data_IF_801781192527
#
_entry.id   IF_801781192527
#
_cell.length_a   1.000
_cell.length_b   1.000
_cell.length_c   1.000
_cell.angle_alpha   90.00
_cell.angle_beta   90.00
_cell.angle_gamma   90.00
#
_symmetry.space_group_name_H-M   'P 1'
#
loop_
_entity.id
_entity.type
_entity.pdbx_description
1 polymer ?
#
# COMPACT_ATOMS: atom_id res chain seq x y z
N UNK A 1 20.29 10.71 -16.48
CA UNK A 1 18.85 11.09 -17.02
C UNK A 1 18.46 9.85 -18.10
N UNK A 2 19.33 10.13 -19.09
CA UNK A 2 18.63 8.84 -20.20
C UNK A 2 18.55 7.77 -19.70
N UNK A 3 19.52 7.11 -18.92
CA UNK A 3 19.14 5.82 -18.15
C UNK A 3 18.12 5.53 -17.52
N UNK A 4 17.46 6.22 -16.88
CA UNK A 4 16.37 6.47 -15.83
C UNK A 4 15.33 6.40 -17.28
N UNK A 5 14.80 7.08 -18.31
CA UNK A 5 13.90 7.23 -19.14
C UNK A 5 14.13 5.78 -20.19
N UNK A 6 15.15 5.70 -20.24
CA UNK A 6 15.05 3.86 -20.88
C UNK A 6 15.05 2.94 -20.10
N UNK A 7 14.79 3.02 -18.97
CA UNK A 7 14.49 1.86 -17.89
C UNK A 7 12.69 2.09 -17.75
N UNK A 8 11.95 3.32 -18.33
CA UNK A 8 10.92 3.35 -18.57
C UNK A 8 10.54 3.07 -20.23
N UNK A 9 10.96 3.13 -20.77
CA UNK A 9 10.12 3.00 -22.25
C UNK A 9 10.68 1.63 -23.10
N UNK A 10 11.48 0.92 -22.00
CA UNK A 10 11.41 -0.26 -23.07
C UNK A 10 12.42 -1.16 -23.91
N UNK A 11 14.07 -0.58 -23.62
CA UNK A 11 15.00 -0.79 -24.37
C UNK A 11 15.56 -1.87 -24.11
N UNK A 12 16.68 -2.18 -24.37
CA UNK A 12 17.46 -2.87 -24.98
C UNK A 12 17.78 -4.05 -22.91
N UNK A 13 17.54 -3.21 -21.85
CA UNK A 13 17.83 -3.32 -20.26
C UNK A 13 16.57 -4.18 -20.08
N UNK A 14 14.98 -4.25 -20.85
CA UNK A 14 14.19 -4.46 -19.97
C UNK A 14 14.28 -5.99 -20.31
N UNK A 15 14.95 -6.30 -21.38
CA UNK A 15 15.06 -7.61 -22.05
C UNK A 15 16.26 -8.83 -20.45
N UNK A 16 16.89 -7.63 -20.13
CA UNK A 16 17.71 -8.49 -18.91
C UNK A 16 17.06 -8.15 -17.80
N UNK A 17 16.63 -7.53 -17.15
CA UNK A 17 15.55 -7.43 -16.07
C UNK A 17 14.37 -8.01 -15.69
N UNK A 18 13.72 -8.78 -15.13
CA UNK A 18 12.37 -9.26 -14.62
C UNK A 18 11.28 -8.03 -14.33
N UNK A 19 10.77 -8.41 -15.68
CA UNK A 19 9.50 -7.39 -15.53
C UNK A 19 8.53 -7.69 -14.47
N UNK A 20 8.32 -9.11 -14.00
CA UNK A 20 7.56 -9.23 -13.02
C UNK A 20 8.11 -8.91 -11.59
N UNK A 21 9.45 -9.28 -11.20
CA UNK A 21 10.04 -8.55 -10.16
C UNK A 21 9.57 -6.95 -9.89
N UNK A 22 9.92 -6.30 -10.79
CA UNK A 22 10.05 -4.80 -11.23
C UNK A 22 8.66 -4.30 -10.54
N UNK A 23 7.23 -4.92 -11.57
CA UNK A 23 5.88 -4.82 -11.34
C UNK A 23 5.27 -4.87 -9.96
N UNK A 24 5.75 -6.15 -9.48
CA UNK A 24 4.83 -6.79 -8.47
C UNK A 24 5.98 -7.18 -7.12
N UNK A 25 6.80 -7.09 -6.89
CA UNK A 25 8.00 -7.45 -6.36
C UNK A 25 8.23 -8.55 -6.12
N UNK A 26 7.51 -9.19 -7.08
CA UNK A 26 7.65 -11.15 -6.47
C UNK A 26 7.95 -11.26 -7.88
N UNK A 27 8.85 -12.96 -8.06
CA UNK A 27 9.33 -13.65 -9.15
C UNK A 27 8.83 -15.15 -9.26
N UNK A 28 7.98 -15.77 -10.10
CA UNK A 28 7.87 -17.35 -9.47
C UNK A 28 9.91 -17.76 -9.71
N UNK A 29 10.31 -17.60 -10.05
CA UNK A 29 11.72 -18.05 -10.36
C UNK A 29 12.60 -17.98 -9.15
N UNK A 30 11.97 -17.24 -8.60
CA UNK A 30 12.74 -16.51 -7.35
C UNK A 30 14.21 -16.23 -7.56
N UNK A 31 15.57 -16.97 -6.65
CA UNK A 31 16.50 -16.56 -7.56
C UNK A 31 17.26 -16.90 -8.61
N UNK A 32 16.68 -18.31 -8.82
CA UNK A 32 16.65 -18.92 -10.20
C UNK A 32 16.05 -18.29 -11.43
N UNK A 33 15.96 -16.89 -11.36
CA UNK A 33 15.37 -16.64 -12.73
C UNK A 33 16.53 -16.35 -13.31
N UNK A 34 16.09 -16.36 -14.87
CA UNK A 34 17.40 -16.40 -15.78
C UNK A 34 17.43 -14.65 -16.01
N UNK A 35 16.57 -13.44 -15.11
CA UNK A 35 16.52 -12.19 -15.73
C UNK A 35 16.96 -11.52 -14.05
N UNK A 36 17.48 -10.50 -14.16
CA UNK A 36 18.16 -9.57 -13.39
C UNK A 36 17.05 -9.18 -12.37
N UNK A 37 17.34 -9.49 -10.88
CA UNK A 37 15.63 -8.86 -9.92
C UNK A 37 16.59 -7.71 -9.32
N UNK A 38 16.39 -6.26 -9.78
CA UNK A 38 16.84 -5.12 -9.08
C UNK A 38 16.32 -4.48 -7.37
N UNK A 39 17.06 -5.10 -6.78
CA UNK A 39 16.47 -4.58 -5.04
C UNK A 39 16.94 -3.23 -5.10
N UNK A 40 15.81 -2.36 -4.81
CA UNK A 40 15.74 -0.56 -4.65
C UNK A 40 16.10 -0.80 -3.56
N UNK A 41 17.68 0.49 -3.65
CA UNK A 41 17.84 1.16 -2.11
C UNK A 41 17.09 1.76 -1.66
N UNK A 42 15.73 2.67 -2.19
CA UNK A 42 15.05 3.55 -1.88
C UNK A 42 13.37 3.05 -2.26
N UNK A 43 12.62 3.20 -1.53
CA UNK A 43 11.06 3.00 -1.83
C UNK A 43 10.37 3.68 -0.76
N UNK A 44 8.92 3.81 -1.12
CA UNK A 44 8.04 4.00 -0.76
C UNK A 44 7.19 2.90 0.25
N UNK A 45 7.44 1.65 -0.70
CA UNK A 45 6.74 0.26 -0.44
C UNK A 45 7.83 -1.00 0.37
N UNK A 46 7.15 -1.79 1.21
CA UNK A 46 7.60 -2.32 1.87
C UNK A 46 6.64 -3.87 1.41
N UNK A 47 7.77 -4.59 1.16
CA UNK A 47 7.16 -6.07 1.31
C UNK A 47 7.22 -6.69 2.61
N UNK A 48 6.64 -7.23 3.13
CA UNK A 48 6.39 -8.42 4.22
C UNK A 48 6.40 -9.90 3.91
N UNK A 49 7.25 -10.34 3.98
CA UNK A 49 6.82 -11.82 3.01
C UNK A 49 6.26 -13.08 3.85
N UNK A 50 5.41 -13.44 2.95
CA UNK A 50 4.41 -15.36 3.69
C UNK A 50 3.84 -14.46 5.39
N UNK A 51 4.15 -12.97 5.30
CA UNK A 51 3.15 -12.56 6.98
C UNK A 51 2.02 -13.48 6.87
N UNK A 52 0.89 -12.67 6.24
CA UNK A 52 -0.40 -13.61 6.08
C UNK A 52 -0.68 -14.95 5.86
N UNK A 53 -1.20 -15.85 6.88
CA UNK A 53 -1.49 -17.42 7.16
C UNK A 53 -3.22 -17.32 6.74
N UNK A 54 -3.51 -17.87 5.53
CA UNK A 54 -4.60 -18.05 5.37
C UNK A 54 -5.05 -19.17 5.93
N UNK A 55 -5.82 -19.27 7.21
CA UNK A 55 -6.73 -20.47 7.78
C UNK A 55 -6.45 -21.56 6.98
N UNK A 56 -7.10 -21.59 5.63
CA UNK A 56 -7.02 -22.77 4.75
C UNK A 56 -5.78 -23.03 4.56
N UNK A 57 -4.47 -22.91 4.92
CA UNK A 57 -3.24 -23.06 4.52
C UNK A 57 -2.48 -23.51 5.92
N UNK A 58 -3.88 -24.06 7.05
CA UNK A 58 -2.69 -23.93 8.25
C UNK A 58 -3.66 -25.74 8.32
N UNK A 59 -2.56 -26.63 8.41
CA UNK A 59 -2.84 -27.86 8.38
C UNK A 59 -2.82 -28.70 9.44
N UNK A 60 -2.91 -27.60 10.85
CA UNK A 60 -2.97 -27.96 12.14
C UNK A 60 -4.47 -27.33 12.77
N UNK A 61 -5.27 -26.87 11.74
CA UNK A 61 -6.51 -26.18 12.66
C UNK A 61 -7.59 -26.96 11.80
N UNK A 62 -8.61 -27.64 12.76
CA UNK A 62 -9.96 -28.00 12.43
C UNK A 62 -10.75 -26.87 10.98
N UNK A 63 -9.63 -27.08 10.10
CA UNK A 63 -10.34 -25.73 9.29
C UNK A 63 -11.65 -26.43 8.11
N UNK A 64 -12.30 -27.79 8.37
CA UNK A 64 -13.16 -28.23 7.54
C UNK A 64 -14.52 -27.70 7.82
N UNK A 65 -14.60 -27.13 9.32
CA UNK A 65 -16.61 -26.06 9.19
C UNK A 65 -15.95 -24.91 9.82
N UNK A 66 -15.13 -24.09 9.06
CA UNK A 66 -14.95 -22.85 9.39
C UNK A 66 -15.66 -21.75 8.00
N UNK A 67 -16.37 -21.35 8.36
CA UNK A 67 -17.34 -20.62 7.42
C UNK A 67 -16.93 -19.09 6.99
N UNK A 68 -16.75 -19.26 5.91
CA UNK A 68 -16.47 -17.50 4.48
C UNK A 68 -16.58 -16.18 6.03
N UNK A 69 -17.45 -16.37 6.81
CA UNK A 69 -17.65 -15.00 7.57
C UNK A 69 -16.61 -14.89 8.73
N UNK A 70 -16.27 -15.98 8.75
CA UNK A 70 -15.07 -16.53 9.92
C UNK A 70 -13.75 -16.19 9.69
N UNK A 71 -13.92 -17.18 8.25
CA UNK A 71 -12.29 -16.68 7.61
C UNK A 71 -12.05 -15.04 7.64
N UNK A 72 -13.55 -13.94 7.07
CA UNK A 72 -13.29 -12.62 7.12
C UNK A 72 -12.98 -11.28 8.22
N UNK A 73 -13.55 -12.60 9.40
CA UNK A 73 -13.12 -11.96 10.41
C UNK A 73 -11.53 -11.92 11.04
N UNK A 74 -10.98 -13.45 11.00
CA UNK A 74 -10.08 -13.42 11.28
C UNK A 74 -8.67 -12.70 9.99
N UNK A 75 -9.14 -12.22 9.39
CA UNK A 75 -8.44 -11.47 8.10
C UNK A 75 -8.27 -10.35 8.59
N UNK A 76 -9.80 -9.27 8.94
CA UNK A 76 -9.72 -8.15 9.48
C UNK A 76 -9.19 -8.07 10.55
N UNK A 77 -9.02 -8.80 11.52
CA UNK A 77 -8.15 -8.63 12.73
C UNK A 77 -6.85 -8.50 12.39
N UNK A 78 -6.49 -9.38 11.55
CA UNK A 78 -5.18 -9.49 10.97
C UNK A 78 -4.51 -7.97 10.27
N UNK A 79 -5.41 -7.69 9.77
CA UNK A 79 -5.37 -6.30 9.01
C UNK A 79 -5.05 -5.13 9.93
N UNK A 80 -6.11 -5.36 10.51
CA UNK A 80 -6.45 -3.98 11.69
C UNK A 80 -4.93 -4.17 12.50
N UNK A 81 -4.64 -5.08 13.18
CA UNK A 81 -3.32 -5.31 13.75
C UNK A 81 -2.18 -4.79 13.23
N UNK A 82 -1.94 -5.28 12.29
CA UNK A 82 -0.71 -5.27 10.99
C UNK A 82 -0.68 -3.40 10.75
N UNK A 83 -1.76 -3.05 10.04
CA UNK A 83 -2.26 -1.35 10.29
C UNK A 83 -1.80 -0.98 11.34
N UNK A 84 -2.44 -1.21 12.12
CA UNK A 84 -2.48 -0.02 13.65
C UNK A 84 -1.11 0.05 14.09
N UNK A 85 -0.21 -1.00 13.98
CA UNK A 85 1.37 -1.42 14.44
C UNK A 85 1.81 -0.30 13.71
N UNK A 86 1.73 -0.59 12.60
CA UNK A 86 2.74 0.00 11.03
C UNK A 86 2.44 1.54 11.24
N UNK A 87 1.67 1.98 11.56
CA UNK A 87 0.84 3.50 11.02
C UNK A 87 1.22 3.88 12.64
N UNK A 88 1.33 3.27 13.79
CA UNK A 88 1.77 3.96 14.69
C UNK A 88 3.38 4.07 15.06
N UNK A 89 3.85 3.20 14.78
CA UNK A 89 5.68 3.15 15.06
C UNK A 89 6.23 3.54 14.15
N UNK A 90 5.54 3.54 12.48
CA UNK A 90 6.85 3.98 11.57
C UNK A 90 6.18 5.43 10.90
N UNK A 91 5.44 5.47 10.48
CA UNK A 91 4.64 6.32 10.01
C UNK A 91 3.01 6.55 9.17
N UNK A 92 2.84 7.69 8.17
CA UNK A 92 1.25 7.28 7.58
C UNK A 92 1.60 6.46 6.44
N UNK A 93 0.43 5.51 6.56
CA UNK A 93 0.42 4.39 5.60
C UNK A 93 -0.54 4.70 4.42
N UNK A 94 0.00 5.08 3.21
CA UNK A 94 -1.28 5.06 1.75
C UNK A 94 -1.66 4.33 1.69
N UNK A 95 -1.20 3.01 1.40
CA UNK A 95 -1.84 1.55 1.34
C UNK A 95 -1.79 0.51 1.54
N UNK A 96 -2.07 -0.58 1.78
CA UNK A 96 -2.19 -1.71 2.39
C UNK A 96 -2.30 -2.75 1.89
N UNK A 97 -1.85 -4.12 1.28
CA UNK A 97 -2.73 -4.76 0.53
C UNK A 97 -2.21 -6.08 1.00
N UNK A 98 -2.97 -7.27 1.21
CA UNK A 98 -2.85 -8.46 1.42
C UNK A 98 -2.75 -9.63 0.68
N UNK A 99 -2.43 -10.34 -0.31
CA UNK A 99 -1.98 -11.37 -1.69
C UNK A 99 -2.79 -12.20 -0.99
N UNK A 100 -3.83 -12.93 -1.76
CA UNK A 100 -4.46 -14.07 -1.59
C UNK A 100 -3.98 -15.31 -2.52
N UNK A 101 -3.00 -14.78 -2.98
CA UNK A 101 -2.67 -15.73 -3.61
C UNK A 101 -2.11 -17.15 -3.46
N UNK A 102 -2.17 -18.18 -3.60
CA UNK A 102 -1.66 -19.72 -3.48
C UNK A 102 -0.08 -20.14 -3.99
N UNK A 103 0.64 -19.66 -4.63
CA UNK A 103 1.64 -19.41 -5.51
C UNK A 103 2.92 -19.22 -4.14
N UNK A 104 3.88 -20.12 -3.88
CA UNK A 104 4.99 -19.81 -3.22
C UNK A 104 5.75 -18.02 -3.49
N UNK A 105 5.21 -17.44 -4.23
CA UNK A 105 6.09 -16.26 -4.70
C UNK A 105 5.57 -15.34 -4.22
N UNK A 106 4.30 -15.52 -3.65
CA UNK A 106 2.93 -14.43 -3.46
C UNK A 106 2.04 -14.66 -2.02
N UNK A 107 1.95 -15.99 -2.19
CA UNK A 107 1.68 -15.96 -0.87
C UNK A 107 1.62 -15.59 0.83
N UNK A 108 0.56 -15.21 1.26
CA UNK A 108 0.45 -14.37 2.69
C UNK A 108 1.35 -13.54 2.24
N UNK A 109 2.13 -12.60 1.55
CA UNK A 109 2.91 -11.36 1.02
C UNK A 109 1.74 -10.55 1.41
N UNK A 110 2.36 -9.32 2.53
CA UNK A 110 2.07 -8.18 2.98
C UNK A 110 2.77 -6.56 1.91
N UNK A 111 2.28 -6.26 1.68
CA UNK A 111 2.52 -4.51 0.87
C UNK A 111 1.89 -3.50 1.41
N UNK A 112 3.20 -2.93 2.04
CA UNK A 112 2.59 -1.67 3.09
C UNK A 112 3.19 -0.09 2.20
N UNK A 113 2.55 0.64 1.74
CA UNK A 113 2.74 1.94 1.13
C UNK A 113 3.05 3.00 2.08
N UNK A 114 4.21 3.64 2.25
CA UNK A 114 3.96 4.45 3.12
C UNK A 114 3.99 5.64 1.98
N UNK A 115 3.93 7.05 3.01
CA UNK A 115 3.59 8.36 2.73
C UNK A 115 5.38 8.73 2.47
N UNK A 116 6.29 8.15 2.81
CA UNK A 116 7.69 8.66 3.30
C UNK A 116 8.74 7.74 2.92
N UNK A 117 9.29 8.01 1.85
CA UNK A 117 10.65 6.74 1.80
C UNK A 117 11.84 6.23 3.26
N UNK A 118 11.68 7.42 3.79
CA UNK A 118 12.52 7.28 5.24
C UNK A 118 11.32 6.83 6.35
N UNK A 119 10.01 6.19 6.31
CA UNK A 119 9.35 5.87 7.05
C UNK A 119 9.57 4.27 6.56
N UNK A 120 9.56 3.80 5.13
CA UNK A 120 9.36 2.61 5.03
C UNK A 120 10.79 1.96 5.26
N UNK A 121 12.25 2.56 4.81
CA UNK A 121 13.49 2.32 5.49
C UNK A 121 13.29 2.09 6.85
N UNK A 122 12.81 2.85 7.93
CA UNK A 122 13.12 2.91 9.44
C UNK A 122 11.77 1.23 9.60
N UNK A 123 10.82 1.31 8.92
CA UNK A 123 10.04 -0.10 8.88
C UNK A 123 10.77 -1.12 8.65
N UNK A 124 11.42 -1.23 7.58
CA UNK A 124 12.44 -2.57 7.06
C UNK A 124 13.24 -2.81 8.37
N UNK A 125 14.19 -2.02 8.65
CA UNK A 125 15.46 -1.92 9.65
C UNK A 125 14.72 -2.55 11.21
N UNK A 126 13.19 -2.06 11.51
CA UNK A 126 12.85 -2.28 12.73
C UNK A 126 12.03 -3.72 12.59
N UNK A 127 10.99 -3.69 11.79
CA UNK A 127 10.38 -5.35 11.85
C UNK A 127 11.33 -6.54 11.13
N UNK A 128 12.30 -6.54 11.16
CA UNK A 128 13.21 -7.65 10.54
C UNK A 128 13.66 -8.10 11.80
N UNK A 129 13.86 -7.10 12.91
CA UNK A 129 14.21 -7.64 14.55
C UNK A 129 12.94 -8.26 15.39
N UNK A 130 11.59 -8.41 14.36
CA UNK A 130 10.27 -9.06 15.31
C UNK A 130 10.16 -10.31 14.78
N UNK A 131 9.32 -10.53 15.48
CA UNK A 131 8.47 -12.33 15.39
C UNK A 131 6.94 -11.87 15.34
N UNK A 132 6.48 -12.60 14.31
CA UNK A 132 5.04 -12.33 14.48
C UNK A 132 4.35 -13.47 14.28
N UNK A 133 3.29 -14.17 14.97
CA UNK A 133 2.35 -15.78 15.25
C UNK A 133 3.69 -16.35 15.49
N UNK A 134 4.66 -16.33 15.94
CA UNK A 134 6.02 -17.33 16.37
C UNK A 134 6.88 -17.22 15.27
N UNK A 135 7.10 -16.56 14.45
CA UNK A 135 7.61 -16.45 13.03
C UNK A 135 8.45 -15.29 13.04
N UNK A 136 9.42 -15.39 12.49
CA UNK A 136 10.34 -13.87 12.17
C UNK A 136 9.68 -13.51 10.96
N UNK A 137 9.97 -12.25 11.04
CA UNK A 137 9.57 -11.23 10.13
C UNK A 137 10.18 -10.61 9.09
N UNK A 138 9.85 -10.99 7.79
CA UNK A 138 11.08 -10.69 6.75
C UNK A 138 10.33 -9.89 5.76
N UNK A 139 11.26 -8.53 5.97
CA UNK A 139 10.88 -7.22 5.60
C UNK A 139 11.69 -6.94 4.47
N UNK A 140 11.42 -6.20 3.25
CA UNK A 140 12.20 -5.33 2.41
C UNK A 140 11.78 -4.69 1.61
N UNK A 141 12.84 -3.27 1.09
CA UNK A 141 11.90 -2.49 -0.15
C UNK A 141 11.53 -3.36 -1.02
N UNK A 142 10.37 -2.86 -1.53
CA UNK A 142 9.70 -3.49 -2.42
C UNK A 142 9.93 -1.76 -3.70
N UNK A 143 10.24 -2.76 -5.04
CA UNK A 143 10.08 -1.91 -6.37
C UNK A 143 8.68 -1.58 -6.52
N UNK A 144 7.22 -1.83 -6.04
CA UNK A 144 6.03 -1.60 -6.63
C UNK A 144 5.84 -0.14 -6.38
N UNK A 145 5.55 0.62 -6.78
CA UNK A 145 5.14 2.15 -6.68
C UNK A 145 3.73 2.04 -7.07
N UNK A 146 2.96 1.57 -8.51
CA UNK A 146 1.26 1.72 -8.46
C UNK A 146 0.44 -0.21 -8.17
N UNK A 147 -0.09 -0.56 -7.12
CA UNK A 147 -0.75 -1.98 -7.44
C UNK A 147 -1.36 -1.96 -8.17
N UNK A 148 -1.76 -1.05 -9.00
CA UNK A 148 -3.04 -1.20 -10.23
C UNK A 148 -2.51 -1.79 -11.39
N UNK A 149 -0.97 -1.63 -11.75
CA UNK A 149 -0.25 -2.37 -12.56
C UNK A 149 0.01 -4.04 -11.99
N UNK A 150 0.48 -3.95 -10.90
CA UNK A 150 0.47 -5.03 -9.94
C UNK A 150 -0.59 -6.32 -9.54
N UNK A 151 -1.58 -5.65 -9.95
CA UNK A 151 -2.96 -6.47 -9.61
C UNK A 151 -3.56 -7.59 -10.82
N UNK A 152 -4.15 -8.61 -10.51
CA UNK A 152 -4.95 -8.96 -11.48
C UNK A 152 -5.96 -8.47 -11.60
N UNK A 153 -6.10 -7.53 -13.02
CA UNK A 153 -7.42 -7.74 -13.57
C UNK A 153 -8.66 -8.11 -13.70
N UNK A 154 -8.45 -9.31 -14.17
CA UNK A 154 -9.25 -10.77 -14.11
C UNK A 154 -9.75 -11.00 -12.77
N UNK A 155 -8.54 -11.05 -12.39
CA UNK A 155 -9.65 -11.64 -10.38
C UNK A 155 -10.30 -10.42 -9.85
N UNK A 156 -10.13 -8.98 -10.43
CA UNK A 156 -10.78 -8.15 -9.31
C UNK A 156 -11.86 -8.19 -10.05
N UNK A 157 -12.23 -8.94 -11.72
CA UNK A 157 -13.85 -9.00 -12.50
C UNK A 157 -13.88 -10.30 -11.77
N UNK A 158 -13.35 -11.27 -11.08
CA UNK A 158 -13.70 -12.49 -10.79
C UNK A 158 -13.60 -13.71 -12.07
N UNK A 159 -13.01 -12.96 -13.23
CA UNK A 159 -12.70 -14.22 -14.47
C UNK A 159 -11.71 -14.56 -14.27
N UNK A 160 -10.40 -14.52 -13.26
CA UNK A 160 -9.12 -15.66 -13.29
C UNK A 160 -9.18 -16.47 -13.67
N UNK A 161 -8.90 -17.15 -14.84
CA UNK A 161 -8.73 -18.74 -14.61
C UNK A 161 -7.51 -19.42 -14.43
N UNK A 162 -6.43 -18.27 -13.63
CA UNK A 162 -5.29 -19.47 -13.46
C UNK A 162 -5.44 -19.34 -11.66
N UNK A 163 -6.61 -19.13 -10.94
CA UNK A 163 -6.76 -18.93 -9.51
C UNK A 163 -5.60 -18.71 -8.78
N UNK A 164 -5.53 -19.33 -7.89
CA UNK A 164 -4.46 -18.94 -7.02
C UNK A 164 -2.87 -18.94 -7.10
N UNK A 165 -2.53 -19.54 -8.52
CA UNK A 165 -1.61 -19.67 -8.96
C UNK A 165 -0.87 -18.46 -10.05
N UNK A 166 -1.87 -17.25 -10.22
CA UNK A 166 -1.43 -16.67 -10.89
C UNK A 166 -0.12 -16.02 -10.73
N UNK A 167 0.57 -15.19 -11.62
CA UNK A 167 1.74 -14.13 -11.42
C UNK A 167 1.42 -12.97 -10.57
N UNK A 168 0.28 -12.60 -11.17
CA UNK A 168 -0.47 -11.19 -10.97
C UNK A 168 -0.65 -11.08 -9.07
N UNK A 169 -0.92 -10.14 -8.87
CA UNK A 169 -1.59 -10.18 -7.41
C UNK A 169 -3.19 -10.51 -7.46
N UNK A 170 -3.60 -11.11 -6.47
CA UNK A 170 -4.79 -11.35 -5.84
C UNK A 170 -5.09 -10.65 -4.67
N UNK A 171 -5.56 -9.28 -4.35
CA UNK A 171 -5.74 -8.97 -3.05
C UNK A 171 -6.76 -9.44 -2.57
N UNK A 172 -6.70 -9.75 -1.04
CA UNK A 172 -7.91 -10.29 -0.33
C UNK A 172 -8.61 -8.92 0.12
N UNK A 173 -9.72 -8.61 -0.23
CA UNK A 173 -10.42 -7.11 0.36
C UNK A 173 -10.66 -7.76 1.80
N UNK A 174 -10.59 -6.10 2.31
CA UNK A 174 -11.21 -6.28 3.88
C UNK A 174 -12.42 -5.57 4.17
N UNK A 175 -12.96 -5.85 4.99
CA UNK A 175 -14.56 -4.89 5.19
C UNK A 175 -14.51 -3.89 4.96
N UNK A 176 -15.94 -3.22 5.12
CA UNK A 176 -15.89 -1.75 3.99
C UNK A 176 -15.96 -0.56 5.67
N UNK A 177 -16.26 -1.44 6.52
CA UNK A 177 -16.33 -0.57 8.07
C UNK A 177 -15.34 -0.83 8.14
N UNK A 178 -13.99 -1.82 7.95
CA UNK A 178 -12.92 -2.17 8.93
C UNK A 178 -12.01 -0.65 7.68
N UNK A 179 -12.23 -0.47 6.39
CA UNK A 179 -11.29 0.52 5.83
C UNK A 179 -11.58 1.62 5.94
N UNK A 180 -13.20 2.31 6.10
CA UNK A 180 -13.53 3.40 6.39
C UNK A 180 -12.63 3.91 7.82
N UNK A 181 -13.07 3.11 9.21
CA UNK A 181 -12.49 3.05 9.92
C UNK A 181 -10.63 2.99 10.60
N UNK A 182 -10.10 2.34 9.72
CA UNK A 182 -8.51 2.79 9.40
C UNK A 182 -8.36 4.14 8.68
N UNK A 183 -8.56 4.34 7.66
CA UNK A 183 -8.21 5.56 6.57
C UNK A 183 -8.61 6.57 6.95
N UNK A 184 -9.83 6.57 7.94
CA UNK A 184 -10.65 7.79 8.05
C UNK A 184 -9.69 8.59 9.70
N UNK A 185 -9.17 7.30 11.00
CA UNK A 185 -8.22 7.76 11.93
C UNK A 185 -7.09 8.24 11.20
N UNK A 186 -6.31 7.56 10.16
CA UNK A 186 -5.18 7.86 9.69
C UNK A 186 -5.59 9.38 9.35
N UNK A 187 -6.35 9.49 8.22
CA UNK A 187 -6.67 11.26 8.29
C UNK A 187 -7.11 12.32 9.51
N UNK A 188 -7.54 11.66 10.39
CA UNK A 188 -7.82 12.26 11.49
C UNK A 188 -6.41 12.91 11.56
N UNK A 189 -5.38 11.61 12.09
CA UNK A 189 -4.37 12.41 12.65
C UNK A 189 -2.88 12.78 11.97
N UNK A 190 -3.17 12.40 10.60
CA UNK A 190 -2.13 13.60 9.58
C UNK A 190 -2.45 14.43 8.90
N UNK A 191 -3.88 14.62 8.98
CA UNK A 191 -4.66 15.23 7.91
C UNK A 191 -4.75 16.68 8.65
N UNK A 192 -4.69 16.85 10.08
CA UNK A 192 -4.47 18.07 10.47
C UNK A 192 -3.88 19.04 10.68
N UNK A 193 -2.56 19.26 9.82
CA UNK A 193 -1.65 20.14 8.96
C UNK A 193 -2.09 20.99 7.73
N UNK A 194 -3.20 20.92 7.22
CA UNK A 194 -3.24 21.21 6.10
C UNK A 194 -4.53 22.10 6.19
N UNK A 195 -5.10 22.18 7.02
CA UNK A 195 -6.46 23.05 7.72
C UNK A 195 -6.07 23.95 8.15
N UNK A 196 -5.41 24.44 9.11
CA UNK A 196 -4.94 25.71 9.83
C UNK A 196 -3.89 26.40 8.59
N UNK A 197 -3.73 26.13 7.54
CA UNK A 197 -3.00 27.09 6.75
C UNK A 197 -3.66 27.74 5.54
N UNK A 198 -5.08 27.59 5.45
CA UNK A 198 -6.21 28.31 5.18
C UNK A 198 -6.89 28.91 5.72
N UNK A 199 -7.33 28.93 6.85
CA UNK A 199 -7.74 29.74 7.62
C UNK A 199 -7.50 31.43 8.66
N UNK A 200 -6.41 31.19 8.02
CA UNK A 200 -5.54 32.58 8.20
C UNK A 200 -5.13 33.54 7.21
N UNK A 201 -6.26 33.58 6.14
CA UNK A 201 -5.80 34.11 4.85
C UNK A 201 -6.89 35.37 4.63
N UNK A 202 -8.32 35.24 5.29
CA UNK A 202 -9.11 35.69 4.84
C UNK A 202 -9.47 36.30 6.04
N UNK A 203 -9.02 37.61 6.31
CA UNK A 203 -8.91 38.37 6.95
C UNK A 203 -8.43 39.78 6.84
N UNK A 204 -8.45 40.57 5.50
CA UNK A 204 -7.97 41.47 4.82
C UNK A 204 -9.39 42.63 4.46
N UNK A 205 -10.02 43.15 5.36
CA UNK A 205 -11.07 44.48 5.61
C UNK A 205 -11.40 45.35 4.04
N UNK A 206 -11.58 45.04 2.97
CA UNK A 206 -12.58 46.33 2.25
C UNK A 206 -12.86 47.08 3.08
N UNK A 207 -12.50 47.87 3.54
CA UNK A 207 -13.32 49.53 3.88
C UNK A 207 -13.60 50.02 2.54
N UNK A 208 -14.64 50.19 2.26
CA UNK A 208 -15.78 51.07 1.19
C UNK A 208 -15.43 52.25 2.43
N UNK A 209 -15.15 53.49 1.24
CA UNK A 209 -15.12 54.45 2.03
C UNK A 209 -16.24 55.11 0.96
N UNK A 210 -17.07 55.77 1.52
CA UNK A 210 -18.34 55.80 1.28
C UNK A 210 -17.90 57.68 0.87
N UNK A 211 -17.87 58.29 -0.45
CA UNK A 211 -17.97 59.68 -0.42
C UNK A 211 -19.15 60.11 -0.34
N UNK A 212 -18.98 61.48 0.00
CA UNK A 212 -20.29 62.43 0.47
C UNK A 212 -21.00 62.96 -1.23
N UNK A 213 -22.31 63.25 -1.30
CA UNK A 213 -22.79 63.62 -2.62
C UNK A 213 -23.09 65.12 -2.30
N UNK A 214 -22.77 65.66 -2.86
CA UNK A 214 -22.53 66.96 -3.37
C UNK A 214 -23.62 67.61 -3.75
N UNK A 215 -24.62 68.65 -2.65
CA UNK A 215 -25.70 69.51 -3.10
C UNK A 215 -25.28 70.37 -4.16
N UNK A 216 -26.14 70.21 -5.32
CA UNK A 216 -25.96 71.15 -6.44
C UNK A 216 -27.54 72.21 -6.61
N UNK A 217 -27.46 73.30 -6.23
CA UNK A 217 -28.39 74.77 -6.17
C UNK A 217 -28.49 74.92 -7.31
N UNK A 218 -29.64 75.22 -8.02
CA UNK A 218 -30.57 75.98 -8.85
C UNK A 218 -30.01 77.05 -9.44
N UNK A 219 -29.94 77.18 -10.92
CA UNK A 219 -30.80 78.07 -11.59
C UNK A 219 -30.67 77.87 -12.84
#
# INVERSE_FOLDING_TARGET
MAEYLASIFGTEKDKVNCSFYFKIGACRHGEQCSRLHNKPTFSQTILLQNLYIAPHNNANQNVANMTEVQAQEIFDEFFEEVFVECESKYGEIEEMNVCDNLGDHLVGNVYIKFRREEDAEKAVKMLNQRWFGGRPVHAELSPVTDFREACCRQYELGECTRGGFCNFMHLKPISRELCRKLYNRSKRRYGGSSRRRRSRSRSGGHRRSRSPKGRGSRR
#
